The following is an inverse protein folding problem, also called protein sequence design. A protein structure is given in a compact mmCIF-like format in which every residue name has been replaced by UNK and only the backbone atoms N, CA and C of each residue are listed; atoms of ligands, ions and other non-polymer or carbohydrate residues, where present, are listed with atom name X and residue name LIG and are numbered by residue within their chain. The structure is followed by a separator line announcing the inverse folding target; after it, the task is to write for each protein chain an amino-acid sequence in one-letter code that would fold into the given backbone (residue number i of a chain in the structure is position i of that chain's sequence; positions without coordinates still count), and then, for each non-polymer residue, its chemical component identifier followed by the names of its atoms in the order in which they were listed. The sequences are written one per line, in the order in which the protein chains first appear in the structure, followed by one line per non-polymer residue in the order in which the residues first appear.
data_IF_008195380309
#
_entry.id   IF_008195380309
#
_cell.length_a   1.000
_cell.length_b   1.000
_cell.length_c   1.000
_cell.angle_alpha   90.00
_cell.angle_beta   90.00
_cell.angle_gamma   90.00
#
_symmetry.space_group_name_H-M   'P 1'
#
loop_
_entity.id
_entity.type
_entity.pdbx_description
1 polymer ?
#
# COMPACT_ATOMS: atom_id res chain seq x y z
N UNK A 1 22.93 8.99 3.60
CA UNK A 1 22.01 9.33 4.57
C UNK A 1 22.25 8.34 5.65
N UNK A 2 22.39 9.09 6.99
CA UNK A 2 21.95 8.42 7.91
C UNK A 2 20.38 8.59 8.12
N UNK A 3 19.61 7.84 7.79
CA UNK A 3 17.99 7.15 8.60
C UNK A 3 18.41 7.84 10.07
N UNK A 4 18.90 6.96 10.71
CA UNK A 4 19.17 6.56 11.94
C UNK A 4 18.50 8.34 13.20
N UNK A 5 18.82 9.12 11.86
CA UNK A 5 18.54 10.78 12.59
C UNK A 5 17.18 11.25 12.88
N UNK A 6 16.32 10.02 12.30
CA UNK A 6 14.87 11.08 12.64
C UNK A 6 13.71 9.99 12.98
N UNK A 7 14.68 9.32 13.25
CA UNK A 7 13.17 7.70 14.79
C UNK A 7 13.62 8.84 15.95
N UNK A 8 12.06 8.64 16.41
CA UNK A 8 11.56 9.00 17.32
C UNK A 8 11.97 8.39 18.59
N UNK A 9 13.06 7.70 19.71
CA UNK A 9 13.82 7.42 20.48
C UNK A 9 12.31 7.18 21.30
N UNK A 10 11.63 6.11 21.44
CA UNK A 10 10.34 5.60 22.11
C UNK A 10 10.72 5.08 23.07
N UNK A 11 11.95 4.22 23.68
CA UNK A 11 12.52 4.45 24.62
C UNK A 11 11.90 2.68 25.48
N UNK A 12 11.14 1.99 24.38
CA UNK A 12 10.12 0.80 24.30
C UNK A 12 11.06 -0.29 23.17
N UNK A 13 11.25 -1.54 23.61
CA UNK A 13 11.12 -2.58 23.10
C UNK A 13 10.07 -2.45 22.04
N UNK A 14 8.91 -2.93 22.37
CA UNK A 14 7.91 -3.27 21.94
C UNK A 14 7.25 -1.64 21.35
N UNK A 15 6.93 -1.67 20.46
CA UNK A 15 5.85 -0.17 20.08
C UNK A 15 4.48 -0.18 20.70
N UNK A 16 4.15 -1.02 20.14
CA UNK A 16 2.41 -1.51 20.56
C UNK A 16 2.59 -0.78 22.31
N UNK A 17 3.48 -1.27 23.75
CA UNK A 17 3.43 -0.86 24.65
C UNK A 17 3.63 0.19 24.62
N UNK A 18 4.75 0.82 23.57
CA UNK A 18 4.52 2.24 23.66
C UNK A 18 3.48 3.32 23.39
N UNK A 19 2.48 2.86 22.37
CA UNK A 19 1.61 2.94 22.23
C UNK A 19 0.25 3.18 22.96
N UNK A 20 0.61 1.95 23.80
CA UNK A 20 -0.74 1.63 24.78
C UNK A 20 -0.76 2.42 26.51
N UNK A 21 0.82 2.46 26.33
CA UNK A 21 1.55 3.12 27.77
C UNK A 21 0.58 4.61 27.58
N UNK A 22 0.91 5.31 26.09
CA UNK A 22 0.73 6.75 25.87
C UNK A 22 -0.82 6.78 26.14
N UNK A 23 -2.02 6.13 25.92
CA UNK A 23 -3.16 6.50 25.85
C UNK A 23 -3.78 7.39 24.98
N UNK A 24 -2.78 7.84 24.51
CA UNK A 24 -3.80 8.83 22.83
C UNK A 24 -2.51 9.30 22.40
N UNK A 25 -3.14 9.64 21.36
CA UNK A 25 -1.96 10.54 20.18
C UNK A 25 -1.44 11.75 20.19
N UNK A 26 -2.11 12.10 21.36
CA UNK A 26 -1.70 13.59 21.65
C UNK A 26 -1.01 13.69 23.12
N UNK A 27 -1.07 12.67 24.05
CA UNK A 27 -0.36 12.08 25.13
C UNK A 27 1.20 11.65 24.41
N UNK A 28 0.96 11.20 23.37
CA UNK A 28 2.73 10.46 23.11
C UNK A 28 3.32 11.53 22.22
N UNK A 29 2.34 12.64 21.03
CA UNK A 29 3.22 14.08 21.00
C UNK A 29 3.84 14.71 21.87
N UNK A 30 3.03 14.65 22.86
CA UNK A 30 3.42 15.55 23.81
C UNK A 30 4.99 15.05 25.04
N UNK A 31 4.41 13.70 24.83
CA UNK A 31 6.08 12.89 25.23
C UNK A 31 7.32 12.85 24.56
N UNK A 32 7.64 12.86 23.47
CA UNK A 32 7.91 13.04 22.55
C UNK A 32 8.36 14.74 21.70
N UNK A 33 7.92 15.15 21.98
CA UNK A 33 7.75 16.74 21.86
C UNK A 33 7.44 17.28 20.10
N UNK A 34 6.65 16.33 19.64
CA UNK A 34 5.93 16.33 18.22
C UNK A 34 4.82 17.52 18.01
N UNK A 35 4.15 17.72 19.15
CA UNK A 35 3.28 18.75 19.42
C UNK A 35 3.65 20.10 19.00
N UNK A 36 4.90 19.64 19.67
CA UNK A 36 5.53 21.47 19.07
C UNK A 36 6.28 21.43 17.54
N UNK A 37 6.02 20.47 16.56
CA UNK A 37 5.72 20.24 15.35
C UNK A 37 4.49 21.15 14.36
N UNK A 38 5.21 22.25 13.40
CA UNK A 38 4.37 22.57 12.68
C UNK A 38 3.45 21.74 11.91
N UNK A 39 4.11 20.86 11.35
CA UNK A 39 2.96 19.84 10.43
C UNK A 39 2.55 19.01 11.44
N UNK A 40 2.56 18.83 12.98
CA UNK A 40 1.78 17.88 13.98
C UNK A 40 0.01 18.74 13.94
N UNK A 41 0.12 20.26 14.35
CA UNK A 41 -0.65 20.97 14.52
C UNK A 41 -1.98 20.89 13.32
N UNK A 42 -0.96 20.80 12.19
CA UNK A 42 -1.50 20.72 10.85
C UNK A 42 -2.51 19.96 10.51
N UNK A 43 -2.09 18.69 11.02
CA UNK A 43 -2.69 17.41 10.74
C UNK A 43 -3.95 16.90 12.11
N UNK A 44 -3.54 17.60 13.42
CA UNK A 44 -4.58 17.64 14.38
C UNK A 44 -5.84 18.37 14.10
N UNK A 45 -5.44 19.92 13.40
CA UNK A 45 -6.88 20.34 13.13
C UNK A 45 -7.18 20.48 11.89
N UNK A 46 -7.02 18.85 11.22
CA UNK A 46 -7.64 18.53 9.79
C UNK A 46 -8.20 16.92 10.85
N UNK A 47 -8.58 16.56 11.56
CA UNK A 47 -9.04 15.57 11.33
C UNK A 47 -9.60 14.32 10.56
N UNK A 48 -10.23 15.21 9.60
CA UNK A 48 -11.46 14.58 8.14
C UNK A 48 -10.63 15.13 7.10
N UNK A 49 -11.13 14.19 6.10
CA UNK A 49 -10.61 14.90 4.65
C UNK A 49 -10.88 16.07 4.33
N UNK A 50 -10.68 17.06 4.37
CA UNK A 50 -11.58 18.34 3.55
C UNK A 50 -10.21 19.13 2.95
N UNK A 51 -10.77 20.56 2.85
CA UNK A 51 -9.57 21.00 1.44
C UNK A 51 -8.00 21.23 1.99
N UNK A 52 -8.19 21.24 3.06
CA UNK A 52 -6.09 21.23 3.59
C UNK A 52 -5.60 19.44 2.93
N UNK A 53 -6.46 18.57 3.15
CA UNK A 53 -6.21 17.19 2.29
C UNK A 53 -5.95 17.48 0.94
N UNK A 54 -7.40 17.87 0.31
CA UNK A 54 -7.49 17.96 -1.34
C UNK A 54 -6.53 18.53 -1.54
N UNK A 55 -6.00 19.56 -1.35
CA UNK A 55 -5.21 20.79 -1.43
C UNK A 55 -3.63 19.81 -1.73
N UNK A 56 -3.36 18.98 -1.43
CA UNK A 56 -2.07 18.30 -1.47
C UNK A 56 -2.44 16.50 -2.14
N UNK A 57 -3.57 16.35 -2.56
CA UNK A 57 -4.15 14.95 -2.93
C UNK A 57 -3.45 14.99 -4.64
N UNK A 58 -2.26 14.07 -4.48
CA UNK A 58 -1.09 14.42 -5.93
C UNK A 58 -2.07 13.90 -7.14
N UNK A 59 -3.18 12.79 -6.91
CA UNK A 59 -4.14 12.38 -8.16
C UNK A 59 -4.86 13.68 -8.59
N UNK A 60 -5.42 14.52 -7.46
CA UNK A 60 -6.33 15.95 -8.00
C UNK A 60 -5.10 16.59 -8.92
N UNK A 61 -4.37 16.90 -8.69
CA UNK A 61 -3.43 17.93 -8.69
C UNK A 61 -2.56 17.57 -10.34
N UNK A 62 -2.67 16.04 -10.81
CA UNK A 62 -2.41 15.47 -11.62
C UNK A 62 -3.59 15.78 -13.02
N UNK A 63 -4.55 15.07 -12.05
CA UNK A 63 -5.74 15.41 -13.13
C UNK A 63 -6.38 16.77 -13.38
N UNK A 64 -6.14 17.54 -12.71
CA UNK A 64 -6.13 19.11 -13.30
C UNK A 64 -4.96 19.70 -13.81
N UNK A 65 -4.21 19.07 -14.61
CA UNK A 65 -3.20 19.67 -15.33
C UNK A 65 -2.94 18.77 -16.80
N UNK A 66 -2.69 19.20 -18.11
CA UNK A 66 -2.48 18.55 -18.79
C UNK A 66 -1.42 17.39 -18.90
N UNK A 67 -1.14 16.11 -19.75
CA UNK A 67 -0.22 15.11 -19.68
C UNK A 67 1.03 15.57 -20.38
N UNK A 68 1.76 16.16 -19.88
CA UNK A 68 2.97 16.47 -21.08
C UNK A 68 4.26 15.69 -21.25
N UNK A 69 4.40 14.71 -20.82
CA UNK A 69 5.65 14.21 -20.34
C UNK A 69 5.19 12.60 -20.56
N UNK A 70 5.80 11.44 -20.81
CA UNK A 70 5.74 9.92 -20.42
C UNK A 70 5.87 9.80 -19.05
N UNK A 71 5.07 9.11 -18.60
CA UNK A 71 4.85 8.57 -16.78
C UNK A 71 5.13 7.28 -17.04
N UNK A 72 5.79 6.62 -16.06
CA UNK A 72 6.08 5.28 -15.33
C UNK A 72 5.46 5.38 -13.94
N UNK A 73 4.94 5.20 -13.70
CA UNK A 73 3.80 4.67 -12.47
C UNK A 73 4.16 3.08 -12.11
N UNK A 74 5.36 3.33 -10.68
CA UNK A 74 5.99 1.98 -10.20
C UNK A 74 4.79 1.69 -8.82
N UNK A 75 4.59 0.26 -8.64
CA UNK A 75 4.00 0.26 -7.42
C UNK A 75 4.59 -1.09 -6.65
N UNK A 76 4.25 -0.76 -5.76
CA UNK A 76 4.65 -2.40 -4.92
C UNK A 76 2.87 -2.87 -4.50
N UNK A 77 2.41 -4.22 -4.85
CA UNK A 77 1.26 -4.98 -4.13
C UNK A 77 1.22 -5.29 -2.74
N UNK A 78 2.60 -4.93 -2.05
CA UNK A 78 2.99 -5.19 -0.89
C UNK A 78 3.34 -4.20 0.04
N UNK A 79 3.40 -2.81 -0.44
CA UNK A 79 2.95 -1.71 0.02
C UNK A 79 2.56 -1.08 1.29
N UNK A 80 3.46 -1.38 2.21
CA UNK A 80 3.18 -1.38 3.54
C UNK A 80 2.28 0.52 4.10
N UNK A 81 2.84 1.09 3.21
CA UNK A 81 2.78 2.45 3.31
C UNK A 81 2.19 3.45 2.26
N UNK A 82 2.17 2.95 1.12
CA UNK A 82 1.44 3.58 -0.32
C UNK A 82 0.53 2.62 -0.81
N UNK A 83 -0.44 2.10 -0.61
CA UNK A 83 -1.18 1.33 -1.09
C UNK A 83 -2.40 2.14 -2.34
N UNK A 84 -2.52 3.37 -1.88
CA UNK A 84 -3.71 4.00 -2.62
C UNK A 84 -3.01 4.80 -3.67
N UNK A 85 -1.57 5.52 -3.65
CA UNK A 85 -1.81 6.43 -4.33
C UNK A 85 -0.92 6.24 -5.55
N UNK A 86 -0.06 5.21 -5.80
CA UNK A 86 0.47 4.88 -6.98
C UNK A 86 -0.66 4.76 -8.31
N UNK A 87 -1.65 4.13 -7.88
CA UNK A 87 -3.24 3.60 -8.43
C UNK A 87 -3.68 4.65 -8.92
N UNK A 88 -4.17 5.41 -8.19
CA UNK A 88 -4.35 6.93 -8.29
C UNK A 88 -3.87 7.73 -9.01
N UNK A 89 -2.57 8.34 -8.83
CA UNK A 89 -2.13 8.71 -9.68
C UNK A 89 -1.77 8.15 -11.18
N UNK A 90 -2.20 7.00 -11.48
CA UNK A 90 -1.80 6.35 -12.73
C UNK A 90 -3.51 6.52 -13.63
N UNK A 91 -4.23 6.02 -12.43
CA UNK A 91 -6.05 6.75 -13.08
C UNK A 91 -6.56 8.04 -13.48
N UNK A 92 -5.61 9.20 -12.86
CA UNK A 92 -5.96 9.98 -13.03
C UNK A 92 -4.97 10.59 -14.21
N UNK A 93 -4.24 9.89 -14.53
CA UNK A 93 -2.80 10.53 -15.81
C UNK A 93 -4.04 9.62 -17.26
N UNK A 94 -3.80 8.17 -16.85
CA UNK A 94 -4.02 7.50 -17.79
C UNK A 94 -5.71 7.42 -18.77
N UNK A 95 -6.44 8.64 -17.97
CA UNK A 95 -7.35 9.03 -18.94
C UNK A 95 -7.26 10.58 -19.73
N UNK A 96 -5.98 11.08 -19.76
CA UNK A 96 -5.71 11.72 -20.32
C UNK A 96 -4.68 11.15 -21.88
N UNK A 97 -4.35 10.18 -21.29
CA UNK A 97 -3.27 9.24 -22.18
C UNK A 97 -4.41 8.80 -23.55
N UNK A 98 -4.90 9.28 -24.43
CA UNK A 98 -5.81 9.03 -25.88
C UNK A 98 -5.51 7.78 -25.89
N UNK A 99 -4.14 8.28 -26.79
CA UNK A 99 -3.16 6.73 -27.88
C UNK A 99 -2.66 6.01 -26.79
N UNK A 100 -2.41 6.41 -25.74
CA UNK A 100 -2.27 4.73 -24.96
C UNK A 100 -0.22 4.24 -24.48
N UNK A 101 -0.32 5.19 -24.55
CA UNK A 101 1.41 5.71 -25.21
C UNK A 101 2.69 5.66 -24.42
N UNK A 102 1.95 7.17 -23.32
CA UNK A 102 2.46 7.45 -22.66
C UNK A 102 2.43 7.58 -21.18
N UNK A 103 1.66 6.87 -20.45
CA UNK A 103 1.26 6.57 -19.53
C UNK A 103 1.47 4.85 -18.94
N UNK A 104 2.24 4.47 -18.17
CA UNK A 104 2.52 3.23 -17.76
C UNK A 104 2.25 2.83 -16.60
N UNK A 105 1.51 1.79 -16.02
CA UNK A 105 1.96 1.35 -14.73
C UNK A 105 2.49 -0.23 -14.67
N UNK A 106 3.29 0.18 -13.80
CA UNK A 106 4.08 -1.42 -13.26
C UNK A 106 3.64 -1.68 -12.12
N UNK A 107 3.03 -2.70 -11.43
CA UNK A 107 2.51 -3.11 -10.25
C UNK A 107 3.50 -4.35 -10.07
N UNK A 108 4.51 -4.64 -8.95
CA UNK A 108 5.18 -5.69 -8.52
C UNK A 108 5.15 -6.19 -7.45
N UNK A 109 5.71 -7.35 -7.15
CA UNK A 109 5.06 -8.32 -5.82
C UNK A 109 5.81 -7.93 -4.85
N UNK A 110 6.13 -6.53 -4.96
CA UNK A 110 7.07 -5.85 -3.75
C UNK A 110 6.90 -5.02 -1.99
N UNK A 111 7.30 -5.15 -1.65
CA UNK A 111 6.92 -3.80 -0.23
C UNK A 111 7.36 -2.70 -0.78
N UNK A 112 7.62 -1.98 0.35
CA UNK A 112 8.23 -0.12 -0.20
C UNK A 112 9.44 -0.33 -0.54
N UNK A 113 9.54 0.68 -1.57
CA UNK A 113 10.95 0.56 -2.32
C UNK A 113 11.61 -0.93 -2.54
N UNK A 114 11.22 -1.94 -2.58
CA UNK A 114 11.92 -3.02 -3.31
C UNK A 114 12.02 -3.64 -4.62
N UNK A 115 11.28 -2.28 -5.26
CA UNK A 115 11.76 -2.46 -6.64
C UNK A 115 13.27 -2.49 -7.05
N UNK A 116 13.61 -0.97 -6.05
CA UNK A 116 14.91 -1.03 -6.17
C UNK A 116 16.58 -1.69 -5.76
N UNK A 117 15.59 -3.23 -4.89
CA UNK A 117 16.45 -3.80 -3.98
C UNK A 117 16.29 -5.22 -5.06
N UNK A 118 16.51 -6.24 -4.13
CA UNK A 118 16.17 -7.71 -4.55
C UNK A 118 15.16 -8.09 -4.64
N UNK A 119 14.33 -8.64 -5.25
CA UNK A 119 12.78 -8.81 -5.20
C UNK A 119 12.89 -10.66 -5.73
N UNK A 120 13.92 -11.43 -5.73
CA UNK A 120 12.78 -13.04 -5.63
C UNK A 120 12.00 -13.44 -4.41
N UNK A 121 11.72 -12.65 -3.43
CA UNK A 121 10.89 -13.42 -1.93
C UNK A 121 10.63 -12.22 -1.58
N UNK A 122 9.56 -12.07 -0.69
CA UNK A 122 8.90 -11.66 0.10
C UNK A 122 8.40 -12.22 1.91
N UNK A 123 8.82 -12.09 2.37
CA UNK A 123 9.13 -12.74 3.68
C UNK A 123 8.96 -14.48 3.46
N UNK A 124 7.87 -14.79 3.49
CA UNK A 124 7.81 -16.49 3.31
C UNK A 124 7.26 -16.97 1.32
N UNK A 125 6.86 -15.63 0.97
CA UNK A 125 6.77 -15.87 -0.56
C UNK A 125 8.14 -15.88 -1.24
N UNK A 126 7.40 -16.62 -2.19
CA UNK A 126 8.86 -16.91 -3.09
C UNK A 126 7.95 -16.94 -5.13
N UNK A 127 9.18 -16.03 -5.77
CA UNK A 127 8.44 -15.54 -6.71
C UNK A 127 9.52 -16.29 -8.28
N UNK A 128 10.27 -17.10 -7.85
CA UNK A 128 11.09 -18.30 -8.20
C UNK A 128 12.19 -17.10 -9.65
N UNK A 129 12.54 -15.85 -9.65
CA UNK A 129 13.41 -15.07 -9.84
C UNK A 129 12.85 -13.63 -9.67
N UNK A 130 14.53 -12.61 -9.63
CA UNK A 130 14.12 -11.40 -9.07
C UNK A 130 13.62 -10.72 -10.03
N UNK A 131 12.28 -10.08 -9.35
CA UNK A 131 11.22 -9.96 -10.16
C UNK A 131 11.85 -8.03 -10.16
N UNK A 132 12.54 -8.02 -9.25
CA UNK A 132 12.82 -6.05 -8.95
C UNK A 132 14.24 -6.12 -9.93
N UNK A 133 15.31 -6.74 -10.24
CA UNK A 133 16.05 -7.07 -11.22
C UNK A 133 15.53 -7.10 -12.44
N UNK A 134 14.40 -7.70 -12.79
CA UNK A 134 13.73 -8.25 -14.25
C UNK A 134 12.87 -7.02 -14.56
N UNK A 135 12.75 -6.09 -13.73
CA UNK A 135 11.55 -5.22 -13.91
C UNK A 135 12.97 -3.59 -14.48
N UNK A 136 13.97 -3.76 -13.56
CA UNK A 136 14.94 -2.45 -14.04
C UNK A 136 15.09 -2.65 -15.57
N UNK A 137 15.84 -4.22 -16.05
CA UNK A 137 16.32 -3.94 -17.05
C UNK A 137 15.40 -4.23 -18.38
N UNK A 138 14.07 -4.70 -17.86
CA UNK A 138 13.32 -4.96 -18.93
C UNK A 138 11.93 -3.89 -19.05
N UNK A 139 12.02 -2.73 -18.22
CA UNK A 139 10.85 -1.85 -18.15
C UNK A 139 11.94 -0.08 -17.67
N UNK A 140 12.02 -0.71 -16.40
CA UNK A 140 12.48 0.84 -16.22
C UNK A 140 13.90 1.48 -16.80
N UNK A 141 14.71 0.42 -17.20
CA UNK A 141 16.30 1.39 -18.25
C UNK A 141 15.49 1.53 -19.70
N UNK A 142 14.93 0.44 -20.04
CA UNK A 142 14.06 0.77 -21.40
C UNK A 142 13.41 1.95 -21.50
N UNK A 143 12.75 2.31 -20.62
CA UNK A 143 11.83 3.73 -20.63
C UNK A 143 12.66 4.72 -20.24
N UNK A 144 13.73 4.99 -19.85
CA UNK A 144 14.87 6.14 -19.92
C UNK A 144 15.58 6.29 -20.86
N UNK A 145 15.98 4.87 -21.76
CA UNK A 145 16.63 4.99 -22.73
C UNK A 145 15.66 5.71 -23.70
N UNK A 146 14.74 4.96 -23.77
CA UNK A 146 13.53 5.82 -25.38
C UNK A 146 13.36 7.31 -25.22
N UNK A 147 13.14 7.64 -23.69
CA UNK A 147 12.45 9.19 -23.58
C UNK A 147 13.67 10.15 -23.21
N UNK A 148 14.69 9.52 -22.72
CA UNK A 148 15.78 10.54 -22.71
C UNK A 148 16.86 10.60 -23.35
N UNK A 149 16.66 9.26 -24.60
CA UNK A 149 18.09 9.22 -25.39
C UNK A 149 17.46 8.72 -26.86
N UNK A 150 16.34 8.92 -27.10
CA UNK A 150 15.63 7.98 -28.18
C UNK A 150 16.00 6.95 -28.70
N UNK A 151 16.92 6.08 -27.84
CA UNK A 151 16.71 4.46 -27.97
C UNK A 151 15.93 3.90 -28.10
N UNK A 152 15.39 3.63 -29.45
CA UNK A 152 14.28 2.06 -28.95
C UNK A 152 14.18 1.05 -28.48
N UNK A 153 13.16 0.49 -27.67
CA UNK A 153 13.35 -0.73 -27.08
C UNK A 153 13.00 -2.11 -27.66
N UNK A 154 14.35 -2.97 -27.38
CA UNK A 154 13.28 -4.19 -27.61
C UNK A 154 12.30 -4.78 -27.84
N UNK A 155 11.69 -4.72 -27.22
CA UNK A 155 10.23 -5.04 -27.01
C UNK A 155 9.21 -3.53 -26.56
N UNK A 156 8.16 -3.18 -27.04
CA UNK A 156 6.99 -2.34 -26.53
C UNK A 156 6.86 -2.00 -25.22
N UNK A 157 7.14 -1.32 -24.04
CA UNK A 157 6.63 -1.22 -23.01
C UNK A 157 4.87 -1.23 -23.04
N UNK A 158 4.56 -2.13 -22.38
CA UNK A 158 3.64 -2.43 -22.29
C UNK A 158 2.22 -1.21 -21.56
N UNK A 159 1.04 -0.81 -21.58
CA UNK A 159 0.50 0.11 -20.91
C UNK A 159 0.07 0.01 -19.35
N UNK A 160 -0.38 -1.13 -19.34
CA UNK A 160 0.36 -2.05 -18.31
C UNK A 160 0.53 -3.34 -17.40
N UNK A 161 1.37 -3.08 -16.46
CA UNK A 161 2.22 -4.26 -16.59
C UNK A 161 2.39 -5.10 -15.12
N UNK A 162 1.66 -6.10 -14.54
CA UNK A 162 1.39 -6.60 -13.38
C UNK A 162 2.21 -7.88 -12.69
N UNK A 163 2.63 -8.39 -11.53
CA UNK A 163 2.76 -9.40 -11.54
C UNK A 163 2.22 -10.15 -10.82
N UNK A 164 1.42 -11.20 -11.75
CA UNK A 164 0.46 -12.34 -11.32
C UNK A 164 1.20 -13.40 -10.20
N UNK A 165 0.84 -13.01 -8.55
CA UNK A 165 1.54 -13.65 -7.90
C UNK A 165 1.11 -15.27 -7.37
N UNK A 166 0.03 -15.58 -8.17
CA UNK A 166 -0.56 -17.25 -8.20
C UNK A 166 0.03 -17.72 -9.35
N UNK A 167 0.39 -17.34 -10.34
CA UNK A 167 1.02 -17.98 -11.57
C UNK A 167 2.41 -17.56 -11.42
N UNK A 168 3.30 -17.02 -10.78
CA UNK A 168 4.47 -16.13 -10.81
C UNK A 168 5.07 -15.76 -11.94
N UNK A 169 4.38 -14.81 -12.63
CA UNK A 169 4.81 -14.07 -13.83
C UNK A 169 4.42 -12.90 -14.13
N UNK A 170 4.74 -12.53 -14.92
CA UNK A 170 4.23 -11.16 -15.52
C UNK A 170 3.29 -11.12 -16.35
N UNK A 171 1.85 -10.01 -16.16
CA UNK A 171 0.82 -10.00 -17.35
C UNK A 171 0.79 -8.71 -18.12
N UNK A 172 0.77 -8.74 -18.73
CA UNK A 172 0.42 -7.45 -19.48
C UNK A 172 -1.26 -6.89 -20.02
N UNK A 173 -1.51 -5.87 -20.17
CA UNK A 173 -2.70 -5.33 -20.39
C UNK A 173 -2.65 -3.91 -20.84
N UNK A 174 -3.90 -3.61 -21.50
CA UNK A 174 -4.30 -2.08 -22.22
C UNK A 174 -4.86 -1.43 -20.98
N UNK A 175 -5.50 -1.62 -20.20
CA UNK A 175 -6.32 -0.88 -19.15
C UNK A 175 -5.93 -1.40 -17.46
N UNK A 176 -6.13 -0.68 -16.56
CA UNK A 176 -6.51 -1.17 -15.24
C UNK A 176 -7.72 -0.41 -14.70
N UNK A 177 -8.41 -1.69 -14.17
CA UNK A 177 -8.84 -3.10 -13.96
C UNK A 177 -8.95 -3.26 -16.08
N UNK A 178 -8.54 -4.57 -16.16
CA UNK A 178 -8.96 -5.23 -17.70
C UNK A 178 -10.06 -4.53 -18.42
N UNK A 179 -10.35 -4.44 -19.34
CA UNK A 179 -11.37 -4.25 -19.68
C UNK A 179 -11.92 -5.64 -20.26
N UNK A 180 -13.34 -5.74 -20.08
CA UNK A 180 -13.83 -6.77 -20.04
C UNK A 180 -14.01 -8.06 -19.33
N UNK A 181 -12.77 -8.02 -18.81
CA UNK A 181 -12.12 -8.77 -17.86
C UNK A 181 -12.62 -8.41 -16.18
N UNK A 182 -13.36 -8.27 -15.99
CA UNK A 182 -13.87 -8.14 -14.41
C UNK A 182 -15.06 -7.86 -14.29
N UNK A 183 -15.69 -8.52 -13.72
CA UNK A 183 -17.13 -8.94 -13.29
C UNK A 183 -17.09 -8.46 -11.33
N UNK A 184 -18.06 -7.32 -11.08
CA UNK A 184 -18.29 -7.15 -9.44
C UNK A 184 -19.12 -7.98 -8.77
N UNK A 185 -18.73 -8.47 -7.93
CA UNK A 185 -19.83 -9.12 -6.85
C UNK A 185 -19.63 -8.55 -5.76
N UNK A 186 -20.78 -8.53 -4.62
CA UNK A 186 -20.96 -8.44 -2.93
C UNK A 186 -20.62 -9.36 -2.16
N UNK A 187 -20.18 -9.20 -1.61
CA UNK A 187 -19.93 -9.95 -0.39
C UNK A 187 -20.48 -9.52 0.84
N UNK A 188 -21.63 -9.78 0.95
CA UNK A 188 -22.22 -9.51 2.36
C UNK A 188 -22.44 -10.30 3.44
N UNK A 189 -22.21 -8.89 4.48
CA UNK A 189 -22.17 -9.46 6.10
C UNK A 189 -23.13 -10.06 6.34
N UNK A 190 -23.09 -11.16 7.25
CA UNK A 190 -24.26 -11.87 7.94
C UNK A 190 -24.29 -12.22 9.12
N UNK A 191 -25.53 -12.37 9.82
CA UNK A 191 -25.52 -12.38 11.20
C UNK A 191 -25.29 -13.43 11.71
N UNK A 192 -24.08 -13.26 12.35
CA UNK A 192 -23.31 -14.32 13.35
C UNK A 192 -21.61 -13.89 13.13
N UNK A 193 -21.38 -13.00 11.82
CA UNK A 193 -20.03 -12.98 11.53
C UNK A 193 -19.43 -13.58 10.31
N UNK A 194 -20.20 -14.21 9.40
CA UNK A 194 -19.62 -14.72 8.18
C UNK A 194 -19.95 -14.08 7.05
N UNK A 195 -19.13 -14.29 5.80
CA UNK A 195 -19.68 -13.30 4.63
C UNK A 195 -20.32 -14.54 3.34
N UNK A 196 -21.17 -14.19 3.02
CA UNK A 196 -21.69 -14.78 1.43
C UNK A 196 -21.76 -13.75 0.64
N UNK A 197 -22.46 -14.63 -0.81
CA UNK A 197 -23.02 -13.82 -2.07
C UNK A 197 -24.21 -13.75 -1.73
N UNK A 198 -24.63 -13.84 -1.45
CA UNK A 198 -26.30 -13.65 -0.96
C UNK A 198 -26.44 -12.79 0.02
N UNK A 199 -27.53 -11.80 -0.15
CA UNK A 199 -28.11 -11.41 0.71
C UNK A 199 -28.24 -11.76 2.17
N UNK A 200 -28.35 -10.83 3.26
CA UNK A 200 -28.70 -11.27 4.21
C UNK A 200 -30.41 -11.06 4.28
N UNK A 201 -31.12 -11.92 5.16
CA UNK A 201 -32.40 -11.88 5.49
C UNK A 201 -32.93 -10.41 5.82
N UNK A 202 -34.12 -9.97 5.07
CA UNK A 202 -34.56 -8.78 5.14
C UNK A 202 -34.99 -8.57 6.82
N UNK A 203 -35.13 -10.03 7.66
CA UNK A 203 -35.63 -9.69 8.74
C UNK A 203 -34.57 -9.84 10.10
N UNK A 204 -33.08 -10.00 9.39
CA UNK A 204 -31.89 -9.83 10.35
C UNK A 204 -31.72 -8.73 10.95
N UNK A 205 -31.00 -8.78 12.05
CA UNK A 205 -30.40 -7.28 12.45
C UNK A 205 -29.42 -7.30 11.74
N UNK A 206 -29.68 -5.85 11.26
CA UNK A 206 -28.87 -4.72 10.32
C UNK A 206 -27.81 -4.88 10.51
N UNK A 207 -26.99 -5.12 12.08
CA UNK A 207 -25.83 -4.55 12.34
C UNK A 207 -25.46 -6.17 12.97
N UNK A 208 -23.88 -5.98 13.66
CA UNK A 208 -23.28 -7.10 14.79
C UNK A 208 -22.58 -6.23 15.69
N UNK A 209 -22.15 -6.34 16.90
CA UNK A 209 -21.53 -6.18 18.28
C UNK A 209 -20.69 -6.63 18.14
N UNK A 210 -19.44 -6.17 18.65
CA UNK A 210 -18.92 -6.66 19.71
C UNK A 210 -17.88 -5.57 20.20
N UNK A 211 -17.10 -5.95 21.87
CA UNK A 211 -16.50 -5.17 22.67
C UNK A 211 -15.11 -5.20 22.03
N UNK A 212 -14.90 -3.71 21.53
CA UNK A 212 -13.25 -3.67 21.78
C UNK A 212 -13.24 -3.15 22.84
N UNK A 213 -12.30 -4.29 23.41
CA UNK A 213 -11.22 -4.43 24.72
C UNK A 213 -9.68 -3.52 24.21
N UNK A 214 -9.27 -2.22 24.73
CA UNK A 214 -8.06 -1.64 24.89
C UNK A 214 -6.75 -2.59 25.33
N UNK A 215 -7.51 -3.62 26.55
CA UNK A 215 -7.06 -3.91 27.51
C UNK A 215 -6.41 -5.87 26.77
N UNK A 216 -7.44 -5.84 25.63
CA UNK A 216 -7.28 -6.93 24.84
C UNK A 216 -7.51 -7.10 23.82
N UNK A 217 -6.89 -6.21 22.82
CA UNK A 217 -6.79 -5.95 21.52
C UNK A 217 -6.82 -7.22 20.88
N UNK A 218 -7.09 -7.23 19.22
CA UNK A 218 -7.09 -8.29 18.13
C UNK A 218 -5.41 -8.58 18.17
N UNK A 219 -4.97 -9.02 17.96
CA UNK A 219 -3.30 -9.15 18.24
C UNK A 219 -2.82 -8.88 16.49
N UNK A 220 -2.39 -8.07 16.15
CA UNK A 220 -1.88 -8.25 14.35
C UNK A 220 -0.33 -9.10 14.07
N UNK A 221 0.44 -8.61 15.16
CA UNK A 221 1.49 -9.98 15.02
C UNK A 221 1.92 -10.23 16.50
N UNK A 222 3.04 -10.76 16.44
CA UNK A 222 3.57 -11.46 17.55
C UNK A 222 4.51 -10.17 18.23
N UNK A 223 4.61 -10.22 19.65
CA UNK A 223 5.24 -9.30 20.66
C UNK A 223 6.25 -9.78 21.10
N UNK A 224 7.42 -9.14 20.82
CA UNK A 224 7.56 -7.59 20.93
C UNK A 224 7.23 -7.16 19.42
N UNK A 225 7.00 -5.96 19.16
CA UNK A 225 6.59 -5.40 18.06
C UNK A 225 7.49 -4.33 18.03
N UNK A 226 9.06 -4.24 17.24
CA UNK A 226 10.03 -3.96 17.40
C UNK A 226 10.03 -2.48 16.45
N UNK A 227 10.51 -1.60 16.60
CA UNK A 227 10.77 -0.56 15.74
C UNK A 227 11.23 -0.53 14.61
N UNK A 228 10.20 0.22 13.34
CA UNK A 228 10.25 0.16 12.22
C UNK A 228 11.30 0.09 11.52
N UNK A 229 12.89 0.12 12.24
CA UNK A 229 14.23 0.38 11.63
C UNK A 229 15.02 -0.18 12.25
N UNK A 230 14.71 -1.01 13.73
CA UNK A 230 15.47 -1.96 14.38
C UNK A 230 15.62 -2.86 13.72
N UNK A 231 16.69 -4.07 14.00
CA UNK A 231 17.71 -5.23 14.10
C UNK A 231 16.31 -6.42 13.94
N UNK A 232 15.77 -7.18 13.24
CA UNK A 232 14.79 -7.96 13.76
C UNK A 232 13.40 -6.96 13.36
N UNK A 233 13.08 -6.03 12.98
CA UNK A 233 11.79 -5.42 13.03
C UNK A 233 10.80 -6.33 12.25
N UNK A 234 11.87 -6.99 10.77
CA UNK A 234 11.07 -6.70 9.73
C UNK A 234 9.44 -5.71 9.14
N UNK A 235 9.73 -4.87 9.49
CA UNK A 235 8.39 -4.37 8.75
C UNK A 235 8.07 -4.70 7.79
N UNK A 236 9.29 -4.46 7.06
CA UNK A 236 9.23 -4.38 5.66
C UNK A 236 8.54 -5.85 5.11
N UNK A 237 7.91 -6.55 5.77
CA UNK A 237 7.28 -7.94 5.10
C UNK A 237 6.12 -8.53 6.47
N UNK A 238 5.55 -7.23 7.18
CA UNK A 238 4.40 -7.57 7.93
C UNK A 238 2.99 -8.03 7.20
N UNK A 239 2.80 -6.87 5.57
CA UNK A 239 1.66 -7.38 5.27
C UNK A 239 1.45 -9.16 4.81
N UNK A 240 2.97 -9.47 4.65
CA UNK A 240 2.53 -11.26 4.22
C UNK A 240 2.56 -11.96 5.41
N UNK A 241 3.06 -11.39 6.80
CA UNK A 241 2.83 -12.67 7.83
C UNK A 241 1.86 -13.12 7.84
N UNK A 242 1.74 -14.89 8.09
CA UNK A 242 0.21 -15.84 8.27
C UNK A 242 -0.43 -15.11 9.85
N UNK A 243 -1.73 -14.64 9.52
CA UNK A 243 -2.72 -13.81 10.11
C UNK A 243 -3.57 -15.41 10.80
N UNK A 244 -3.32 -16.15 10.05
CA UNK A 244 -4.25 -17.35 10.82
C UNK A 244 -3.96 -17.68 11.89
N UNK A 245 -3.25 -17.11 12.66
CA UNK A 245 -2.95 -17.74 14.42
C UNK A 245 -3.98 -16.75 15.05
N UNK A 246 -4.29 -15.19 14.49
CA UNK A 246 -5.26 -14.46 14.66
C UNK A 246 -6.54 -13.95 14.27
N UNK A 247 -7.12 -14.90 13.02
CA UNK A 247 -8.23 -14.79 12.68
C UNK A 247 -9.11 -15.89 13.23
N UNK A 248 -8.58 -16.83 13.86
CA UNK A 248 -9.85 -17.64 14.50
C UNK A 248 -10.59 -17.63 15.75
N UNK A 249 -10.65 -16.26 16.24
CA UNK A 249 -11.23 -15.50 17.13
C UNK A 249 -12.85 -15.18 16.93
N UNK A 250 -13.36 -15.47 18.15
CA UNK A 250 -14.91 -14.41 18.22
C UNK A 250 -15.17 -13.35 17.71
N UNK A 251 -14.09 -11.99 17.98
CA UNK A 251 -14.02 -11.12 17.67
C UNK A 251 -13.62 -10.46 15.91
N UNK A 252 -13.33 -11.43 15.32
CA UNK A 252 -12.96 -11.40 14.21
C UNK A 252 -13.90 -11.60 13.06
N UNK A 253 -14.20 -10.83 12.49
CA UNK A 253 -14.62 -11.62 10.61
C UNK A 253 -13.57 -11.83 9.64
#
# INVERSE_FOLDING_TARGET
HKSSDHQVPYGYRDLYEAFLSAGSAEAMARRYKADQLPTWRKVVDNPNYNAFWRGQAVQDILAARPLRVPVLVVHGLFDQEDNFGGIAAYRALEAKDADNTRVHLVVGPWNHGQSQREGSELGALKWNADTSLWFRENVLLPFWNLHLKGEMPASPIPPVLAFDTGHRKWRAWQSWPADGAVSTARLHLQPGGGLRFAEPDAAARPYAEYVSDPAKPVPYRVRPVLPMYDAGSSWDRWLVDDQRPFADRTDVL
#
